data_IF_406118459703
#
_entry.id   IF_406118459703
#
_cell.length_a   1.000
_cell.length_b   1.000
_cell.length_c   1.000
_cell.angle_alpha   90.00
_cell.angle_beta   90.00
_cell.angle_gamma   90.00
#
_symmetry.space_group_name_H-M   'P 1'
#
loop_
_entity.id
_entity.type
_entity.pdbx_description
1 polymer ?
#
# COMPACT_ATOMS: atom_id res chain seq x y z
N UNK A 1 17.77 29.22 2.38
CA UNK A 1 16.99 28.62 1.30
C UNK A 1 18.30 27.70 0.73
N UNK A 2 18.11 26.68 1.78
CA UNK A 2 19.01 25.16 1.68
C UNK A 2 18.64 24.60 0.25
N UNK A 3 20.25 24.20 -0.20
CA UNK A 3 20.32 23.56 -1.73
C UNK A 3 19.85 21.97 -1.27
N UNK A 4 19.84 21.17 -1.97
CA UNK A 4 19.28 19.87 -2.21
C UNK A 4 20.90 18.98 -2.24
N UNK A 5 22.62 19.39 -3.07
CA UNK A 5 23.57 19.09 -2.58
C UNK A 5 24.14 19.34 -0.79
N UNK A 6 23.74 20.71 -0.33
CA UNK A 6 24.02 20.87 1.30
C UNK A 6 23.36 19.95 1.98
N UNK A 7 22.06 19.74 1.90
CA UNK A 7 21.49 18.56 2.56
C UNK A 7 22.15 17.51 2.93
N UNK A 8 22.13 16.87 1.37
CA UNK A 8 22.91 15.32 1.22
C UNK A 8 24.25 15.29 1.86
N UNK A 9 25.00 16.12 1.52
CA UNK A 9 26.18 16.12 2.27
C UNK A 9 26.59 16.59 3.87
N UNK A 10 25.03 16.87 4.53
CA UNK A 10 25.25 16.77 5.89
C UNK A 10 24.60 15.19 6.00
N UNK A 11 23.75 14.61 5.56
CA UNK A 11 22.93 13.52 5.73
C UNK A 11 24.63 12.41 5.72
N UNK A 12 25.08 12.65 4.75
CA UNK A 12 26.28 11.54 4.25
C UNK A 12 27.19 12.04 5.53
N UNK A 13 27.50 13.11 5.67
CA UNK A 13 28.29 13.38 7.38
C UNK A 13 27.87 13.09 8.57
N UNK A 14 26.63 12.69 8.52
CA UNK A 14 25.36 12.74 10.02
C UNK A 14 25.22 13.26 10.61
N UNK A 15 25.35 14.66 10.27
CA UNK A 15 25.09 16.01 10.83
C UNK A 15 23.74 17.14 10.38
N UNK A 16 23.10 16.20 9.66
CA UNK A 16 21.35 16.40 9.31
C UNK A 16 20.96 16.97 10.37
N UNK A 17 20.41 17.97 10.63
CA UNK A 17 18.69 17.80 11.62
C UNK A 17 17.68 17.51 10.81
N UNK A 18 17.40 16.36 11.14
CA UNK A 18 16.17 15.11 10.61
C UNK A 18 15.32 15.45 11.79
N UNK A 19 14.09 15.84 11.91
CA UNK A 19 13.04 16.03 12.37
C UNK A 19 11.75 14.86 12.09
N UNK A 20 10.52 14.73 12.85
CA UNK A 20 9.36 13.63 12.54
C UNK A 20 8.47 15.12 12.08
N UNK A 21 7.32 14.66 11.33
CA UNK A 21 5.81 15.61 11.16
C UNK A 21 5.37 15.83 12.47
N UNK A 22 5.30 15.48 13.78
CA UNK A 22 5.46 15.86 14.76
C UNK A 22 6.11 16.96 15.39
N UNK A 23 7.45 16.57 15.47
CA UNK A 23 8.73 17.26 15.87
C UNK A 23 8.55 18.48 15.28
N UNK A 24 8.63 18.85 14.35
CA UNK A 24 8.71 19.89 13.62
C UNK A 24 7.63 21.05 14.10
N UNK A 25 6.44 20.97 14.82
CA UNK A 25 4.90 21.67 14.66
C UNK A 25 5.45 22.16 16.07
N UNK A 26 5.98 21.23 17.12
CA UNK A 26 6.53 21.64 17.79
C UNK A 26 7.79 22.99 17.94
N UNK A 27 8.52 22.58 17.42
CA UNK A 27 10.08 23.28 16.90
C UNK A 27 9.32 24.53 16.22
N UNK A 28 8.35 24.54 15.44
CA UNK A 28 8.36 25.66 14.62
C UNK A 28 7.63 26.88 15.92
N UNK A 29 6.81 26.31 16.77
CA UNK A 29 6.02 27.35 18.20
C UNK A 29 6.99 27.67 18.98
N UNK A 30 8.02 26.87 18.91
CA UNK A 30 9.30 27.05 20.01
C UNK A 30 9.86 28.08 19.37
N UNK A 31 10.46 28.11 18.12
CA UNK A 31 11.44 28.86 17.14
C UNK A 31 11.06 29.99 16.33
N UNK A 32 9.44 29.60 15.85
CA UNK A 32 9.23 30.42 14.73
C UNK A 32 9.34 29.77 13.28
N UNK A 33 8.87 30.07 12.28
CA UNK A 33 8.80 29.42 10.79
C UNK A 33 10.28 29.14 10.20
N UNK A 34 10.65 30.59 10.25
CA UNK A 34 12.02 31.05 9.29
C UNK A 34 13.38 30.45 10.40
N UNK A 35 13.37 30.52 11.64
CA UNK A 35 14.55 29.26 12.23
C UNK A 35 14.25 27.82 11.99
N UNK A 36 13.17 27.40 12.30
CA UNK A 36 12.99 26.35 11.93
C UNK A 36 13.41 25.74 9.96
N UNK A 37 12.72 26.92 9.50
CA UNK A 37 13.38 26.22 7.96
C UNK A 37 15.09 26.65 7.96
N UNK A 38 15.76 27.46 8.55
CA UNK A 38 17.06 27.17 8.58
C UNK A 38 18.09 26.47 9.77
N UNK A 39 17.28 25.58 10.74
CA UNK A 39 17.82 25.11 11.53
C UNK A 39 17.56 23.19 10.72
N UNK A 40 16.26 23.42 10.48
CA UNK A 40 16.01 21.88 10.17
C UNK A 40 16.26 20.96 9.25
N UNK A 41 17.13 20.47 8.46
CA UNK A 41 17.44 20.39 7.45
C UNK A 41 16.56 19.29 6.71
N UNK A 42 15.83 18.06 7.28
CA UNK A 42 15.07 16.67 6.38
C UNK A 42 13.52 16.55 7.65
N UNK A 43 12.48 17.04 7.19
CA UNK A 43 11.12 16.68 7.50
C UNK A 43 10.69 15.26 7.35
N UNK A 44 10.77 14.22 8.28
CA UNK A 44 10.11 12.79 8.25
C UNK A 44 8.62 12.84 8.10
N UNK A 45 8.23 12.69 7.38
CA UNK A 45 6.64 12.72 6.99
C UNK A 45 5.83 11.56 7.20
N UNK A 46 6.84 10.27 6.98
CA UNK A 46 6.22 9.22 7.23
C UNK A 46 4.85 8.70 7.37
N UNK A 47 3.94 9.22 6.33
CA UNK A 47 2.57 8.71 5.94
C UNK A 47 2.29 6.96 6.30
N UNK A 48 2.76 6.43 7.44
CA UNK A 48 2.10 5.39 7.06
C UNK A 48 0.62 5.54 7.62
N UNK A 49 -0.13 5.55 6.38
CA UNK A 49 -1.74 5.37 6.23
C UNK A 49 -2.02 4.00 5.92
N UNK A 50 -2.50 3.40 7.08
CA UNK A 50 -2.87 1.47 7.14
C UNK A 50 -3.62 1.55 5.70
N UNK A 51 -3.68 2.15 4.43
CA UNK A 51 -4.43 1.91 3.37
C UNK A 51 -2.94 2.67 2.27
N UNK A 52 -2.13 2.98 2.43
CA UNK A 52 -0.65 3.44 1.31
C UNK A 52 -0.25 2.71 0.71
N UNK A 53 -0.47 1.85 -0.44
CA UNK A 53 0.43 1.43 -1.32
C UNK A 53 0.53 -0.50 -0.88
N UNK A 54 0.09 -1.20 0.11
CA UNK A 54 -0.22 -2.18 0.18
C UNK A 54 -0.93 -3.64 -0.36
N UNK A 55 -0.58 -4.48 -0.77
CA UNK A 55 -0.83 -5.80 -1.56
C UNK A 55 -0.38 -6.43 -2.28
N UNK A 56 -0.23 -7.10 -2.54
CA UNK A 56 0.51 -8.80 -3.02
C UNK A 56 0.25 -9.04 -4.26
N UNK A 57 1.47 -9.86 -4.86
CA UNK A 57 1.69 -10.36 -6.34
C UNK A 57 1.59 -11.65 -6.34
N UNK A 58 0.29 -12.55 -6.78
CA UNK A 58 0.33 -14.15 -6.85
C UNK A 58 0.29 -14.34 -8.30
N UNK A 59 1.10 -15.55 -8.11
CA UNK A 59 1.58 -16.73 -9.47
C UNK A 59 1.02 -17.67 -8.68
N UNK A 60 -0.37 -17.96 -9.85
CA UNK A 60 -0.88 -19.79 -9.56
C UNK A 60 -0.11 -20.70 -9.98
N UNK A 61 0.85 -20.70 -11.42
CA UNK A 61 1.20 -21.83 -12.17
C UNK A 61 0.34 -22.58 -12.87
N UNK A 62 0.59 -23.18 -13.93
CA UNK A 62 -0.01 -23.23 -14.66
C UNK A 62 -0.81 -25.04 -14.64
N UNK A 63 -1.41 -25.31 -14.86
CA UNK A 63 -2.57 -26.35 -15.01
C UNK A 63 -2.23 -27.06 -16.81
N UNK A 64 -2.39 -28.00 -16.94
CA UNK A 64 -2.67 -29.26 -17.98
C UNK A 64 -3.62 -29.64 -18.28
N UNK A 65 -4.66 -28.94 -19.88
CA UNK A 65 -4.06 -27.70 -20.68
C UNK A 65 -3.85 -26.53 -19.67
N UNK A 66 -2.92 -25.66 -20.32
CA UNK A 66 -2.39 -24.75 -19.97
C UNK A 66 -3.98 -23.62 -19.94
N UNK A 67 -3.81 -23.30 -18.85
CA UNK A 67 -4.97 -21.88 -18.26
C UNK A 67 -4.10 -20.57 -18.44
N UNK A 68 -5.39 -20.22 -18.92
CA UNK A 68 -5.68 -18.18 -18.30
C UNK A 68 -6.51 -17.48 -17.78
N UNK A 69 -6.31 -16.85 -17.02
CA UNK A 69 -7.08 -15.78 -16.02
C UNK A 69 -7.18 -14.15 -16.46
N UNK A 70 -8.42 -13.96 -17.31
CA UNK A 70 -8.47 -12.80 -17.66
C UNK A 70 -9.14 -11.41 -16.29
N UNK A 71 -9.50 -12.39 -15.54
CA UNK A 71 -10.22 -11.54 -14.50
C UNK A 71 -10.36 -12.67 -13.18
N UNK A 72 -10.08 -11.82 -11.77
CA UNK A 72 -10.24 -13.36 -10.84
C UNK A 72 -10.48 -12.34 -9.71
N UNK A 73 -10.84 -13.66 -8.83
CA UNK A 73 -11.30 -13.32 -7.37
C UNK A 73 -10.72 -14.18 -6.32
N UNK A 74 -10.40 -13.58 -5.39
CA UNK A 74 -10.05 -14.73 -4.11
C UNK A 74 -10.73 -14.24 -2.92
N UNK A 75 -11.23 -15.05 -2.63
CA UNK A 75 -12.69 -15.19 -1.60
C UNK A 75 -13.36 -14.28 -1.91
N UNK A 76 -14.32 -14.20 -3.21
CA UNK A 76 -15.37 -13.33 -3.76
C UNK A 76 -14.12 -11.57 -3.69
N UNK A 77 -12.89 -11.42 -3.24
CA UNK A 77 -12.06 -10.52 -3.46
C UNK A 77 -11.70 -10.05 -4.87
N UNK A 78 -12.29 -9.17 -5.77
CA UNK A 78 -10.94 -8.78 -7.16
C UNK A 78 -10.19 -8.55 -6.75
N UNK A 79 -9.11 -9.20 -7.95
CA UNK A 79 -7.59 -9.63 -8.34
C UNK A 79 -7.39 -8.60 -9.21
N UNK A 80 -6.58 -7.64 -9.54
CA UNK A 80 -6.00 -7.49 -10.96
C UNK A 80 -5.06 -8.13 -11.71
N UNK A 81 -6.10 -8.50 -12.67
CA UNK A 81 -5.34 -9.79 -13.68
C UNK A 81 -4.78 -8.50 -15.33
N UNK A 82 -4.30 -9.37 -15.46
CA UNK A 82 -3.52 -9.04 -17.45
C UNK A 82 -2.03 -8.17 -16.38
N UNK A 83 -1.31 -9.16 -15.65
CA UNK A 83 0.04 -9.05 -15.56
C UNK A 83 0.87 -10.26 -16.04
N UNK A 84 0.28 -11.29 -16.13
CA UNK A 84 0.58 -12.13 -17.08
C UNK A 84 -0.51 -13.49 -17.21
N UNK A 85 -0.31 -14.70 -17.54
CA UNK A 85 -1.03 -15.74 -17.77
C UNK A 85 -2.11 -16.04 -16.91
N UNK A 86 -1.32 -16.14 -15.58
CA UNK A 86 -1.86 -16.77 -13.87
C UNK A 86 -1.50 -15.91 -13.03
N UNK A 87 -1.09 -14.40 -13.10
CA UNK A 87 -0.68 -13.92 -12.55
C UNK A 87 -1.28 -12.64 -11.90
N UNK A 88 -1.55 -12.23 -10.63
CA UNK A 88 -2.60 -11.77 -10.74
C UNK A 88 -2.18 -10.51 -9.08
N UNK A 89 -2.36 -9.18 -9.05
CA UNK A 89 -1.93 -8.45 -7.75
C UNK A 89 -3.33 -8.56 -6.89
N UNK A 90 -3.37 -8.24 -5.72
CA UNK A 90 -4.51 -7.69 -5.16
C UNK A 90 -3.90 -7.10 -3.47
N UNK A 91 -4.78 -5.44 -4.22
CA UNK A 91 -4.80 -4.59 -3.03
C UNK A 91 -5.23 -5.23 -1.71
N UNK A 92 -4.54 -4.75 -0.73
CA UNK A 92 -5.05 -4.88 0.48
C UNK A 92 -6.61 -3.87 1.01
N UNK A 93 -6.50 -2.91 0.21
CA UNK A 93 -7.51 -1.77 0.19
C UNK A 93 -8.55 -2.21 -0.67
N UNK A 94 -9.06 -3.43 -1.77
CA UNK A 94 -9.87 -3.79 -2.67
C UNK A 94 -11.00 -4.37 -1.60
N UNK A 95 -11.95 -3.99 -2.01
CA UNK A 95 -13.30 -4.36 -1.09
C UNK A 95 -13.50 -5.90 -1.77
N UNK A 96 -14.80 -6.80 -1.31
CA UNK A 96 -15.62 -8.08 -1.68
C UNK A 96 -16.56 -7.91 -3.01
N UNK A 97 -16.24 -8.53 -3.77
CA UNK A 97 -17.30 -8.23 -4.93
C UNK A 97 -18.77 -7.64 -3.86
N UNK A 98 -19.44 -6.82 -4.12
CA UNK A 98 -21.30 -6.11 -3.92
C UNK A 98 -21.04 -5.56 -2.37
N UNK A 99 -19.50 -5.38 -2.05
CA UNK A 99 -19.63 -4.70 -0.42
C UNK A 99 -20.56 -3.54 -0.58
N UNK A 100 -21.29 -3.00 0.45
CA UNK A 100 -22.25 -1.69 0.35
C UNK A 100 -21.11 -0.75 0.97
N UNK A 101 -19.70 -0.77 1.17
CA UNK A 101 -19.37 0.08 1.57
C UNK A 101 -19.75 1.31 2.82
N UNK A 102 -19.96 2.37 2.15
CA UNK A 102 -20.69 3.40 3.13
C UNK A 102 -21.67 3.82 1.99
N UNK A 103 -22.55 2.84 2.00
CA UNK A 103 -23.88 3.01 1.76
C UNK A 103 -25.18 3.63 2.70
N UNK A 104 -24.46 2.77 3.94
CA UNK A 104 -25.02 3.19 5.27
C UNK A 104 -23.72 3.25 5.92
N UNK A 105 -23.80 4.30 6.63
CA UNK A 105 -22.09 5.18 7.49
C UNK A 105 -22.59 4.77 8.75
N UNK A 106 -21.62 4.56 9.28
CA UNK A 106 -19.99 4.01 9.04
C UNK A 106 -20.19 2.50 7.82
N UNK A 107 -19.62 2.14 7.38
CA UNK A 107 -19.71 0.81 6.71
C UNK A 107 -18.95 0.00 7.56
N UNK A 108 -19.11 -1.37 7.09
CA UNK A 108 -18.96 -2.35 8.01
C UNK A 108 -17.46 -2.95 7.49
N UNK A 109 -17.12 -2.99 6.32
CA UNK A 109 -15.89 -3.90 5.67
C UNK A 109 -15.27 -4.79 6.48
N UNK A 110 -16.63 -5.80 6.74
CA UNK A 110 -16.33 -7.06 7.40
C UNK A 110 -15.30 -7.80 6.23
N UNK A 111 -14.82 -7.65 4.95
CA UNK A 111 -13.74 -8.62 4.49
C UNK A 111 -13.61 -7.77 3.28
N UNK A 112 -12.55 -8.28 2.70
CA UNK A 112 -11.50 -7.43 1.81
C UNK A 112 -10.29 -7.85 1.28
N UNK A 113 -9.63 -6.94 0.77
CA UNK A 113 -7.79 -7.62 0.41
C UNK A 113 -7.17 -7.87 1.76
N UNK A 114 -6.81 -7.06 2.48
CA UNK A 114 -6.24 -6.97 3.68
C UNK A 114 -6.33 -8.97 4.70
N UNK A 115 -7.70 -9.22 4.58
CA UNK A 115 -8.35 -10.17 4.79
C UNK A 115 -7.42 -11.60 4.61
N UNK A 116 -7.87 -11.56 2.99
CA UNK A 116 -7.23 -12.31 2.02
C UNK A 116 -5.78 -12.55 2.34
N UNK A 117 -5.26 -11.73 2.39
CA UNK A 117 -3.42 -11.72 2.41
C UNK A 117 -3.11 -12.23 3.89
N UNK A 118 -3.96 -12.14 4.55
CA UNK A 118 -3.68 -12.54 6.13
C UNK A 118 -4.40 -13.90 6.16
N UNK A 119 -5.03 -14.50 5.98
CA UNK A 119 -5.39 -15.60 5.48
C UNK A 119 -4.23 -16.64 4.61
N UNK A 120 -3.62 -15.61 3.74
CA UNK A 120 -2.64 -16.53 2.70
C UNK A 120 -1.46 -16.14 3.53
N UNK A 121 -0.89 -15.68 4.27
CA UNK A 121 0.07 -15.23 5.02
C UNK A 121 0.04 -16.61 6.60
N UNK A 122 -1.01 -16.94 7.16
CA UNK A 122 -1.37 -18.18 7.77
C UNK A 122 -1.49 -19.29 7.24
N UNK A 123 -1.20 -19.08 6.08
CA UNK A 123 -1.37 -20.60 5.76
C UNK A 123 -2.95 -21.34 5.35
N UNK A 124 -3.72 -20.19 5.48
CA UNK A 124 -5.32 -21.18 5.29
C UNK A 124 -5.39 -20.82 3.72
N UNK A 125 -6.44 -21.84 3.64
CA UNK A 125 -6.97 -21.97 2.59
C UNK A 125 -8.07 -20.31 1.37
N UNK A 126 -7.75 -20.27 0.34
CA UNK A 126 -8.42 -19.10 -0.06
C UNK A 126 -8.95 -19.62 -1.84
N UNK A 127 -10.75 -19.57 -2.07
CA UNK A 127 -10.95 -20.09 -2.98
C UNK A 127 -10.11 -18.80 -4.28
N UNK A 128 -9.63 -19.41 -5.26
CA UNK A 128 -9.44 -18.81 -6.44
C UNK A 128 -10.77 -18.66 -7.75
N UNK A 129 -11.08 -17.69 -8.09
CA UNK A 129 -12.38 -17.43 -9.28
C UNK A 129 -11.42 -17.24 -10.40
N UNK A 130 -11.60 -17.40 -11.44
CA UNK A 130 -11.13 -16.98 -12.63
C UNK A 130 -11.69 -17.16 -13.70
N UNK A 131 -11.84 -16.00 -14.28
CA UNK A 131 -12.86 -15.96 -15.68
C UNK A 131 -11.94 -16.18 -17.22
N UNK A 132 -11.77 -16.53 -18.03
CA UNK A 132 -11.06 -16.00 -19.11
C UNK A 132 -12.20 -16.75 -20.31
N UNK A 133 -11.87 -15.91 -21.48
CA UNK A 133 -12.40 -16.30 -22.94
C UNK A 133 -11.45 -17.83 -23.21
N UNK A 134 -12.47 -18.63 -23.83
CA UNK A 134 -11.85 -19.66 -24.64
C UNK A 134 -11.11 -19.64 -25.53
N UNK A 135 -10.22 -20.62 -25.22
CA UNK A 135 -9.41 -20.38 -26.50
C UNK A 135 -9.25 -21.93 -27.12
#
# INVERSE_FOLDING_TARGET
>A
MKTYEEINRKIESGTAVVLTAEEIIDYVDKKGLDAAAEEVDVVTTATFGPMCSSGCFLNFGHSKPKMRISEAWLDDVPAYSGLAAVDVFLGATQLRYNDPANMNYPGRFEFGGAHVIEKLVAGETVQLFGLSYGT
#
